data_IF_578471272798
#
_entry.id   IF_578471272798
#
_cell.length_a   1.000
_cell.length_b   1.000
_cell.length_c   1.000
_cell.angle_alpha   90.00
_cell.angle_beta   90.00
_cell.angle_gamma   90.00
#
_symmetry.space_group_name_H-M   'P 1'
#
loop_
_entity.id
_entity.type
_entity.pdbx_description
1 polymer ?
#
# COMPACT_ATOMS: atom_id res chain seq x y z
N UNK A 1 -26.77 11.76 5.16
CA UNK A 1 -27.72 10.90 4.34
C UNK A 1 -29.27 11.18 3.95
N UNK A 2 -29.56 12.37 3.44
CA UNK A 2 -30.53 12.84 2.92
C UNK A 2 -30.75 13.34 1.47
N UNK A 3 -29.29 13.41 0.79
CA UNK A 3 -28.93 13.67 -0.71
C UNK A 3 -28.81 13.07 -1.61
N UNK A 4 -29.13 11.31 -0.87
CA UNK A 4 -28.38 10.10 -1.90
C UNK A 4 -29.63 9.41 -2.37
N UNK A 5 -30.26 9.58 -3.22
CA UNK A 5 -31.27 8.71 -3.92
C UNK A 5 -32.39 8.30 -2.75
N UNK A 6 -33.94 7.52 -3.39
CA UNK A 6 -34.73 7.34 -2.71
C UNK A 6 -34.86 5.83 -2.47
N UNK A 7 -33.63 5.08 -2.44
CA UNK A 7 -33.51 4.04 -1.78
C UNK A 7 -33.57 3.58 -0.93
N UNK A 8 -34.07 2.32 -0.25
CA UNK A 8 -34.41 1.72 1.38
C UNK A 8 -32.67 1.78 1.71
N UNK A 9 -32.47 2.35 2.99
CA UNK A 9 -30.94 1.29 3.38
C UNK A 9 -30.83 -0.03 3.33
N UNK A 10 -31.49 -1.19 4.02
CA UNK A 10 -31.51 -2.15 3.24
C UNK A 10 -30.91 -2.56 1.50
N UNK A 11 -31.34 -1.51 0.71
CA UNK A 11 -30.36 -1.80 -0.54
C UNK A 11 -29.25 -1.48 -0.91
N UNK A 12 -28.58 -0.45 -0.04
CA UNK A 12 -27.75 -0.55 0.46
C UNK A 12 -26.64 -1.63 0.23
N UNK A 13 -26.95 -2.03 1.94
CA UNK A 13 -26.94 -3.63 2.41
C UNK A 13 -26.37 -4.86 1.58
N UNK A 14 -27.66 -5.04 0.96
CA UNK A 14 -28.03 -6.26 -0.22
C UNK A 14 -26.74 -5.15 -1.76
N UNK A 15 -26.44 -4.24 -1.80
CA UNK A 15 -25.77 -4.16 -2.71
C UNK A 15 -24.22 -4.42 -2.48
N UNK A 16 -23.67 -4.18 -1.36
CA UNK A 16 -22.80 -5.27 -1.05
C UNK A 16 -22.42 -6.69 -0.59
N UNK A 17 -23.36 -7.16 0.11
CA UNK A 17 -23.41 -8.20 0.91
C UNK A 17 -24.28 -9.58 -0.35
N UNK A 18 -24.92 -9.19 -0.96
CA UNK A 18 -25.88 -10.37 -2.10
C UNK A 18 -25.85 -9.38 -3.67
N UNK A 19 -25.25 -8.56 -3.97
CA UNK A 19 -25.71 -8.28 -5.70
C UNK A 19 -24.59 -8.83 -5.96
N UNK A 20 -24.76 -9.66 -7.49
CA UNK A 20 -24.12 -10.05 -8.47
C UNK A 20 -22.88 -9.20 -9.31
N UNK A 21 -21.69 -8.56 -8.67
CA UNK A 21 -21.42 -7.73 -8.98
C UNK A 21 -19.50 -8.29 -8.70
N UNK A 22 -18.53 -8.31 -9.39
CA UNK A 22 -16.85 -8.23 -9.08
C UNK A 22 -16.60 -6.98 -9.13
N UNK A 23 -15.25 -6.77 -7.62
CA UNK A 23 -15.04 -5.45 -7.29
C UNK A 23 -13.48 -4.91 -8.64
N UNK A 24 -13.36 -6.15 -8.74
CA UNK A 24 -12.40 -6.62 -9.84
C UNK A 24 -12.27 -5.84 -11.56
N UNK A 25 -14.09 -6.16 -11.60
CA UNK A 25 -14.05 -5.50 -12.79
C UNK A 25 -14.35 -3.93 -12.82
N UNK A 26 -14.61 -3.51 -11.62
CA UNK A 26 -14.80 -2.01 -11.58
C UNK A 26 -13.43 -1.35 -11.31
N UNK A 27 -12.39 -2.22 -10.48
CA UNK A 27 -10.65 -1.79 -10.81
C UNK A 27 -10.69 -1.52 -12.26
N UNK A 28 -10.99 -2.58 -12.92
CA UNK A 28 -10.30 -2.80 -14.33
C UNK A 28 -10.77 -1.31 -15.03
N UNK A 29 -12.27 -1.40 -15.15
CA UNK A 29 -12.89 -0.21 -15.67
C UNK A 29 -12.36 1.23 -15.13
N UNK A 30 -11.93 1.43 -14.07
CA UNK A 30 -11.62 2.75 -13.28
C UNK A 30 -9.67 3.04 -13.76
N UNK A 31 -9.21 1.50 -13.94
CA UNK A 31 -7.73 1.88 -13.66
C UNK A 31 -8.01 2.18 -15.58
N UNK A 32 -8.62 1.96 -16.30
CA UNK A 32 -8.51 1.66 -17.97
C UNK A 32 -8.93 3.27 -18.36
N UNK A 33 -9.95 4.23 -17.16
CA UNK A 33 -10.21 5.30 -17.65
C UNK A 33 -9.32 5.98 -17.21
N UNK A 34 -8.17 6.19 -15.90
CA UNK A 34 -7.24 6.32 -15.69
C UNK A 34 -6.07 6.64 -16.49
N UNK A 35 -6.13 5.76 -17.19
CA UNK A 35 -4.47 5.54 -18.01
C UNK A 35 -5.28 6.51 -19.17
N UNK A 36 -6.26 6.29 -19.53
CA UNK A 36 -7.05 6.70 -20.70
C UNK A 36 -6.94 8.48 -20.80
N UNK A 37 -7.37 8.80 -19.58
CA UNK A 37 -7.61 10.07 -19.56
C UNK A 37 -6.25 11.24 -18.98
N UNK A 38 -5.21 10.48 -17.89
CA UNK A 38 -4.34 10.94 -17.14
C UNK A 38 -3.61 10.67 -17.43
N UNK A 39 -3.14 9.88 -18.52
CA UNK A 39 -1.70 9.48 -18.64
C UNK A 39 -1.14 9.25 -20.70
N UNK A 40 -0.30 9.92 -20.64
CA UNK A 40 0.02 10.01 -22.38
C UNK A 40 0.21 8.37 -22.84
N UNK A 41 -0.18 8.16 -24.43
CA UNK A 41 -0.45 6.96 -24.79
C UNK A 41 0.93 5.99 -24.88
N UNK A 42 2.53 6.88 -24.73
CA UNK A 42 3.64 6.27 -24.69
C UNK A 42 4.31 6.13 -23.31
N UNK A 43 3.40 6.64 -22.71
CA UNK A 43 4.36 7.26 -20.93
C UNK A 43 4.08 5.35 -20.11
N UNK A 44 5.04 5.59 -19.20
CA UNK A 44 5.33 4.61 -18.43
C UNK A 44 4.27 4.84 -17.34
N UNK A 45 3.93 3.83 -16.73
CA UNK A 45 2.91 4.12 -15.54
C UNK A 45 3.63 4.00 -14.64
N UNK A 46 3.69 4.76 -13.68
CA UNK A 46 4.17 4.43 -12.23
C UNK A 46 2.78 3.96 -11.28
N UNK A 47 3.38 3.02 -10.65
CA UNK A 47 2.87 2.29 -9.56
C UNK A 47 3.44 2.56 -7.99
N UNK A 48 2.38 2.90 -7.15
CA UNK A 48 2.79 2.68 -5.65
C UNK A 48 2.21 1.58 -5.16
N UNK A 49 2.42 0.77 -4.19
CA UNK A 49 2.15 -0.19 -3.25
C UNK A 49 2.33 -0.10 -1.89
N UNK A 50 1.65 -0.32 -1.16
CA UNK A 50 1.96 -0.15 0.62
C UNK A 50 0.35 -1.24 1.28
N UNK A 51 0.36 -1.10 2.06
CA UNK A 51 -0.32 -1.41 3.05
C UNK A 51 -1.22 -0.27 4.07
N UNK A 52 -2.56 -0.21 4.53
CA UNK A 52 -2.93 0.42 5.15
C UNK A 52 -3.96 -0.74 6.55
N UNK A 53 -3.43 -0.11 8.08
CA UNK A 53 -4.43 -0.70 8.85
C UNK A 53 -5.35 0.20 9.39
N UNK A 54 -6.74 -0.61 8.88
CA UNK A 54 -7.71 0.15 9.41
C UNK A 54 -8.48 -0.75 10.71
N UNK A 55 -8.36 0.05 11.77
CA UNK A 55 -8.36 -0.12 13.58
C UNK A 55 -10.17 -0.55 13.61
N UNK A 56 -10.68 -1.53 14.59
CA UNK A 56 -11.83 -1.90 14.49
C UNK A 56 -12.19 -2.21 15.91
N UNK A 57 -13.04 -1.87 16.09
CA UNK A 57 -13.46 -2.41 17.82
C UNK A 57 -14.37 -3.84 17.72
N UNK A 58 -15.25 -4.14 16.72
CA UNK A 58 -15.99 -5.55 17.03
C UNK A 58 -15.64 -6.85 16.50
N UNK A 59 -15.41 -7.96 17.10
CA UNK A 59 -14.72 -9.29 17.30
C UNK A 59 -15.53 -10.11 16.14
N UNK A 60 -16.65 -9.38 15.76
CA UNK A 60 -17.94 -10.30 14.76
C UNK A 60 -17.50 -10.34 13.77
N UNK A 61 -16.35 -8.64 13.38
CA UNK A 61 -16.62 -8.51 11.92
C UNK A 61 -15.55 -9.25 10.91
N UNK A 62 -16.16 -9.66 9.97
CA UNK A 62 -15.28 -10.57 8.88
C UNK A 62 -13.83 -10.22 8.54
N UNK A 63 -12.89 -11.07 8.85
CA UNK A 63 -11.18 -10.95 8.50
C UNK A 63 -10.94 -10.14 9.44
N UNK A 64 -10.97 -9.50 10.33
CA UNK A 64 -10.14 -8.72 11.72
C UNK A 64 -9.59 -9.68 12.16
N UNK A 65 -8.30 -9.03 12.31
CA UNK A 65 -7.10 -9.76 13.09
C UNK A 65 -6.41 -8.70 13.97
N UNK A 66 -5.45 -9.37 14.67
CA UNK A 66 -4.40 -8.35 15.61
C UNK A 66 -3.10 -8.04 14.54
N UNK A 67 -3.26 -6.91 13.96
CA UNK A 67 -1.82 -6.36 13.18
C UNK A 67 -0.64 -5.52 13.68
N UNK A 68 0.45 -5.89 13.68
CA UNK A 68 1.35 -4.94 14.21
C UNK A 68 1.00 -3.54 13.61
N UNK A 69 1.05 -2.24 14.33
CA UNK A 69 0.78 -1.07 13.75
C UNK A 69 2.13 -0.32 13.53
N UNK A 70 2.71 0.62 12.68
CA UNK A 70 4.22 0.60 12.35
C UNK A 70 3.88 1.95 12.88
N UNK A 71 2.95 2.90 12.88
CA UNK A 71 2.56 4.09 13.11
C UNK A 71 3.05 4.56 14.71
N UNK A 72 1.90 3.63 15.34
CA UNK A 72 2.18 3.92 17.00
C UNK A 72 3.52 2.93 17.55
N UNK A 73 3.99 2.04 16.82
CA UNK A 73 5.09 1.70 17.08
C UNK A 73 6.61 2.17 16.95
N UNK A 74 7.40 1.97 18.19
CA UNK A 74 8.61 2.40 18.38
C UNK A 74 9.57 1.39 18.11
N UNK A 75 11.06 1.75 18.30
CA UNK A 75 11.93 0.56 18.60
C UNK A 75 12.03 -0.10 19.59
N UNK A 76 11.33 0.17 20.70
CA UNK A 76 11.77 -0.48 22.24
C UNK A 76 9.73 -0.74 22.34
N UNK A 77 9.29 -0.31 21.72
CA UNK A 77 7.27 -1.00 22.04
C UNK A 77 6.58 -1.12 21.01
N UNK A 78 6.55 -2.43 20.59
CA UNK A 78 5.84 -2.77 19.57
C UNK A 78 4.28 -3.14 20.09
N UNK A 79 3.83 -2.08 18.79
CA UNK A 79 1.99 -1.77 19.24
C UNK A 79 1.14 -2.39 17.93
N UNK A 80 0.32 -3.76 18.78
CA UNK A 80 -0.87 -4.14 17.69
C UNK A 80 -1.93 -3.75 17.99
N UNK A 81 -2.59 -3.59 16.84
CA UNK A 81 -4.43 -3.22 17.07
C UNK A 81 -5.15 -4.35 16.40
N UNK A 82 -6.30 -4.46 16.56
CA UNK A 82 -7.00 -5.13 16.12
C UNK A 82 -7.73 -4.48 15.01
N UNK A 83 -8.14 -4.80 13.40
CA UNK A 83 -8.65 -4.32 12.48
C UNK A 83 -8.50 -5.10 11.22
N UNK A 84 -8.66 -4.66 9.81
CA UNK A 84 -8.25 -5.19 8.73
C UNK A 84 -7.33 -4.47 8.10
N UNK A 85 -5.95 -5.21 7.35
CA UNK A 85 -5.17 -4.70 7.16
C UNK A 85 -5.00 -4.88 5.68
N UNK A 86 -5.17 -4.02 5.39
CA UNK A 86 -5.37 -3.89 3.49
C UNK A 86 -4.17 -3.69 2.50
N UNK A 87 -3.66 -4.50 1.48
CA UNK A 87 -2.73 -4.55 0.42
C UNK A 87 -3.50 -3.73 -0.87
N UNK A 88 -2.65 -2.18 -0.94
CA UNK A 88 -3.43 -1.51 -2.30
C UNK A 88 -2.65 -1.13 -3.00
N UNK A 89 -2.66 -0.91 -4.75
CA UNK A 89 -1.68 -0.65 -5.53
C UNK A 89 -2.61 0.71 -6.16
N UNK A 90 -1.72 1.57 -6.33
CA UNK A 90 -2.21 2.78 -7.12
C UNK A 90 -1.89 3.27 -8.62
N UNK A 91 -2.25 3.82 -8.80
CA UNK A 91 -1.78 4.45 -10.37
C UNK A 91 -1.22 5.92 -9.24
N UNK A 92 -0.03 6.59 -9.99
CA UNK A 92 0.74 7.77 -9.39
C UNK A 92 0.43 8.77 -10.89
N UNK A 93 -0.27 9.67 -10.18
CA UNK A 93 -0.30 10.86 -11.23
C UNK A 93 0.63 12.30 -10.27
N UNK A 94 1.85 12.42 -11.18
CA UNK A 94 2.66 12.97 -10.78
C UNK A 94 2.23 14.73 -11.06
N UNK A 95 2.50 15.99 -10.46
CA UNK A 95 2.62 16.85 -10.93
C UNK A 95 1.19 17.21 -12.16
N UNK A 96 0.52 16.87 -11.82
CA UNK A 96 -0.64 17.26 -12.54
C UNK A 96 -1.00 18.35 -12.76
N UNK A 97 -1.15 19.07 -14.28
CA UNK A 97 -1.56 20.23 -14.39
C UNK A 97 -2.35 21.30 -13.74
N UNK A 98 -3.52 20.79 -13.04
CA UNK A 98 -4.40 21.26 -11.74
C UNK A 98 -4.15 21.47 -10.92
N UNK A 99 -2.93 20.73 -10.37
CA UNK A 99 -1.81 21.13 -9.26
C UNK A 99 -0.18 20.71 -9.26
N UNK A 100 0.38 21.59 -9.92
CA UNK A 100 1.86 21.41 -10.24
C UNK A 100 2.91 20.82 -8.94
N UNK A 101 2.61 21.14 -7.28
CA UNK A 101 3.16 21.06 -6.50
C UNK A 101 3.19 19.60 -6.07
N UNK A 102 1.77 19.07 -6.27
CA UNK A 102 1.42 17.46 -5.93
C UNK A 102 1.79 16.18 -6.62
N UNK A 103 1.71 15.16 -5.96
CA UNK A 103 1.57 13.83 -6.22
C UNK A 103 0.34 13.51 -5.54
N UNK A 104 -0.88 12.45 -6.92
CA UNK A 104 -1.47 11.95 -6.19
C UNK A 104 -1.68 10.47 -6.70
N UNK A 105 -1.59 9.50 -5.89
CA UNK A 105 -2.39 8.10 -5.77
C UNK A 105 -3.56 7.83 -5.94
N UNK A 106 -3.64 7.45 -6.83
CA UNK A 106 -5.07 6.74 -7.20
C UNK A 106 -5.24 5.37 -7.52
N UNK A 107 -5.77 4.56 -6.62
CA UNK A 107 -6.27 3.25 -6.21
C UNK A 107 -6.83 2.62 -7.08
N UNK A 108 -5.90 1.31 -7.34
CA UNK A 108 -6.97 0.36 -9.11
C UNK A 108 -6.78 -0.77 -8.07
N UNK A 109 -6.35 -1.09 -7.52
CA UNK A 109 -6.76 -2.46 -6.85
C UNK A 109 -6.37 -2.84 -5.06
N UNK A 110 -6.99 -3.33 -4.43
CA UNK A 110 -6.79 -3.44 -3.02
C UNK A 110 -7.25 -5.27 -2.36
N UNK A 111 -6.28 -6.34 -1.44
CA UNK A 111 -6.99 -7.35 -1.10
C UNK A 111 -6.55 -6.81 0.50
N UNK A 112 -7.80 -7.81 0.93
CA UNK A 112 -7.27 -7.97 2.49
C UNK A 112 -6.22 -9.21 2.92
N UNK A 113 -5.74 -8.74 3.57
CA UNK A 113 -4.43 -9.39 4.30
C UNK A 113 -5.58 -10.06 5.54
N UNK A 114 -4.86 -11.65 5.89
CA UNK A 114 -5.61 -12.29 6.83
C UNK A 114 -4.42 -12.63 7.18
N UNK A 115 -4.70 -12.37 8.95
CA UNK A 115 -3.50 -13.14 9.40
C UNK A 115 -3.48 -14.61 9.47
N UNK A 116 -2.45 -15.61 9.57
CA UNK A 116 -2.71 -16.61 9.91
C UNK A 116 -3.20 -17.21 11.58
N UNK A 117 -4.53 -17.33 11.62
CA UNK A 117 -5.15 -17.39 12.76
C UNK A 117 -4.76 -18.92 13.53
N UNK A 118 -4.33 -18.96 14.37
CA UNK A 118 -4.03 -20.21 15.00
C UNK A 118 -2.50 -21.46 15.25
N UNK A 119 -1.63 -20.98 14.57
CA UNK A 119 -0.39 -21.89 14.84
C UNK A 119 0.44 -21.19 15.66
N UNK A 120 0.35 -19.81 16.55
CA UNK A 120 0.88 -20.19 17.90
C UNK A 120 0.90 -20.97 18.86
N UNK A 121 1.46 -22.06 18.56
CA UNK A 121 1.10 -23.08 20.01
C UNK A 121 1.95 -22.07 21.06
N UNK A 122 1.56 -20.86 21.57
CA UNK A 122 1.64 -20.83 22.90
C UNK A 122 2.39 -21.20 23.50
N UNK A 123 3.93 -20.73 23.97
CA UNK A 123 4.28 -21.56 25.10
C UNK A 123 3.63 -21.45 26.40
N UNK A 124 2.85 -22.29 26.72
CA UNK A 124 2.40 -21.92 27.99
C UNK A 124 3.09 -21.73 29.31
N UNK A 125 3.17 -20.61 29.81
CA UNK A 125 3.82 -20.35 30.53
C UNK A 125 2.74 -20.86 31.39
N UNK A 126 3.06 -22.03 32.44
CA UNK A 126 2.11 -22.82 33.62
C UNK A 126 2.13 -21.42 34.25
N UNK A 127 0.51 -21.27 34.19
CA UNK A 127 -0.41 -20.23 35.18
C UNK A 127 0.11 -20.85 36.49
N UNK A 128 0.28 -20.32 37.77
CA UNK A 128 0.15 -20.62 38.97
C UNK A 128 -1.07 -20.60 39.26
N UNK A 129 -1.47 -21.78 39.75
CA UNK A 129 -2.74 -22.41 40.28
C UNK A 129 -3.29 -21.02 41.54
N UNK A 130 -4.65 -20.64 40.81
CA UNK A 130 -5.63 -19.63 41.95
C UNK A 130 -5.86 -20.35 43.35
N UNK A 131 -5.40 -19.67 44.29
CA UNK A 131 -5.99 -20.06 45.78
C UNK A 131 -7.17 -20.14 45.78
N UNK A 132 -7.45 -21.44 46.67
CA UNK A 132 -8.82 -21.47 47.35
C UNK A 132 -9.92 -20.07 47.63
N UNK A 133 -9.44 -19.40 48.41
CA UNK A 133 -10.13 -17.80 48.24
C UNK A 133 -10.95 -17.42 46.95
N UNK A 134 -9.97 -17.35 46.30
CA UNK A 134 -10.57 -16.62 44.97
C UNK A 134 -11.52 -17.44 44.18
N UNK A 135 -11.52 -18.45 44.12
CA UNK A 135 -12.79 -19.69 43.35
C UNK A 135 -13.94 -19.41 43.83
N UNK A 136 -14.10 -18.79 45.29
CA UNK A 136 -15.54 -18.33 45.79
C UNK A 136 -16.10 -16.98 45.60
N UNK A 137 -15.60 -15.87 45.49
CA UNK A 137 -15.50 -14.69 44.98
C UNK A 137 -16.49 -14.47 42.98
N UNK A 138 -16.11 -15.80 43.25
CA UNK A 138 -16.00 -15.83 41.29
C UNK A 138 -17.57 -16.42 40.55
N UNK A 139 -18.19 -17.07 41.76
CA UNK A 139 -19.42 -17.61 41.23
C UNK A 139 -20.59 -16.88 40.96
N UNK A 140 -21.21 -16.05 41.36
CA UNK A 140 -22.13 -15.34 41.10
C UNK A 140 -22.37 -14.40 40.00
N UNK A 141 -21.31 -13.88 39.22
CA UNK A 141 -21.27 -12.93 38.29
C UNK A 141 -21.06 -13.91 36.74
N UNK A 142 -21.05 -15.34 37.24
CA UNK A 142 -20.17 -15.89 36.03
C UNK A 142 -21.25 -16.44 34.95
N UNK A 143 -22.69 -16.42 35.33
CA UNK A 143 -23.74 -17.71 34.52
C UNK A 143 -23.80 -16.78 33.21
N UNK A 144 -24.41 -15.23 33.24
CA UNK A 144 -24.78 -15.00 32.12
C UNK A 144 -23.29 -14.33 30.56
N UNK A 145 -22.55 -13.98 31.90
CA UNK A 145 -20.94 -13.55 30.89
C UNK A 145 -20.53 -14.93 30.41
N UNK A 146 -20.76 -16.06 31.02
CA UNK A 146 -20.12 -17.25 30.03
C UNK A 146 -21.09 -17.57 29.10
N UNK A 147 -22.46 -17.46 29.01
CA UNK A 147 -23.14 -17.70 28.00
C UNK A 147 -22.89 -16.71 26.81
N UNK A 148 -23.30 -15.35 26.93
CA UNK A 148 -22.44 -14.48 26.03
C UNK A 148 -20.75 -14.65 25.82
N UNK A 149 -19.90 -15.29 26.17
CA UNK A 149 -18.92 -15.66 25.76
C UNK A 149 -18.92 -16.76 24.72
N UNK A 150 -19.94 -17.72 25.57
CA UNK A 150 -19.79 -18.97 24.30
C UNK A 150 -20.39 -18.71 22.93
N UNK A 151 -21.88 -17.59 23.20
CA UNK A 151 -22.44 -17.41 21.87
C UNK A 151 -21.28 -16.81 20.98
N UNK A 152 -19.98 -15.34 21.73
CA UNK A 152 -19.47 -14.67 20.72
C UNK A 152 -17.98 -15.79 20.28
N UNK A 153 -17.93 -16.66 21.42
CA UNK A 153 -16.66 -17.72 20.67
C UNK A 153 -17.36 -19.01 19.74
N UNK A 154 -18.69 -18.85 19.66
CA UNK A 154 -19.06 -19.95 18.83
C UNK A 154 -19.11 -19.56 16.92
N UNK A 155 -19.56 -17.87 17.13
CA UNK A 155 -19.68 -17.01 16.52
C UNK A 155 -18.20 -16.73 15.60
N UNK A 156 -16.95 -16.78 16.65
CA UNK A 156 -15.56 -16.43 16.25
C UNK A 156 -15.48 -17.60 15.79
N UNK A 157 -15.80 -18.87 16.05
CA UNK A 157 -15.14 -20.44 15.54
C UNK A 157 -15.98 -20.42 14.02
N UNK A 158 -17.35 -20.04 13.42
CA UNK A 158 -18.12 -19.75 12.57
C UNK A 158 -17.00 -19.00 11.70
N UNK A 159 -17.25 -17.85 11.89
CA UNK A 159 -16.41 -16.97 10.99
C UNK A 159 -14.86 -17.86 10.71
N UNK A 160 -14.31 -18.42 11.29
CA UNK A 160 -13.14 -19.44 11.28
C UNK A 160 -13.15 -20.60 10.43
N UNK A 161 -14.33 -20.62 9.83
CA UNK A 161 -14.10 -21.65 8.94
C UNK A 161 -15.12 -21.49 7.44
N UNK A 162 -14.81 -20.40 7.45
CA UNK A 162 -15.05 -19.61 5.93
C UNK A 162 -13.87 -19.70 5.04
N UNK A 163 -13.67 -20.07 4.26
CA UNK A 163 -12.59 -20.06 2.89
C UNK A 163 -11.48 -21.07 3.41
N UNK A 164 -11.40 -22.42 2.59
CA UNK A 164 -10.28 -22.74 2.13
C UNK A 164 -9.41 -22.11 1.32
N UNK A 165 -9.14 -21.09 0.88
CA UNK A 165 -8.29 -20.30 0.52
C UNK A 165 -7.20 -20.22 1.19
N UNK A 166 -5.84 -20.44 0.34
CA UNK A 166 -4.80 -20.65 1.02
C UNK A 166 -4.05 -19.32 1.38
N UNK A 167 -3.61 -18.99 2.55
CA UNK A 167 -3.05 -18.18 3.65
C UNK A 167 -2.03 -17.42 2.42
N UNK A 168 -2.17 -16.26 2.20
CA UNK A 168 -1.13 -15.52 1.19
C UNK A 168 -0.94 -14.28 2.27
N UNK A 169 0.64 -14.10 2.26
CA UNK A 169 1.31 -12.72 3.02
C UNK A 169 1.29 -11.51 1.98
N UNK A 170 1.22 -10.56 2.57
CA UNK A 170 1.48 -9.17 2.26
C UNK A 170 1.73 -9.14 0.76
N UNK A 171 3.51 -9.58 0.24
CA UNK A 171 4.13 -9.50 -0.45
C UNK A 171 3.19 -10.80 -1.42
N UNK A 172 2.41 -11.64 -1.25
CA UNK A 172 2.12 -12.24 -2.45
C UNK A 172 0.59 -11.30 -3.12
N UNK A 173 -0.47 -10.87 -1.74
CA UNK A 173 -0.65 -10.62 -3.07
C UNK A 173 -0.56 -8.93 -3.50
N UNK A 174 0.32 -8.42 -3.13
CA UNK A 174 0.93 -7.38 -4.04
C UNK A 174 1.27 -8.10 -5.52
N UNK A 175 1.99 -9.37 -4.96
CA UNK A 175 2.55 -10.00 -6.06
C UNK A 175 1.31 -10.52 -7.29
N UNK A 176 0.26 -11.02 -6.83
CA UNK A 176 -1.26 -10.73 -7.27
C UNK A 176 -1.66 -9.75 -7.80
N UNK A 177 -1.91 -8.70 -7.46
CA UNK A 177 -2.37 -7.50 -7.90
C UNK A 177 -1.47 -6.66 -8.89
N UNK A 178 -0.42 -6.95 -9.21
CA UNK A 178 1.09 -6.56 -10.02
C UNK A 178 0.76 -7.41 -11.59
N UNK A 179 0.36 -8.71 -11.48
CA UNK A 179 0.00 -9.50 -12.06
C UNK A 179 -1.32 -9.43 -13.03
N UNK A 180 -2.11 -8.87 -12.14
CA UNK A 180 -3.58 -8.71 -12.92
C UNK A 180 -3.65 -7.36 -13.62
N UNK A 181 -3.63 -6.51 -12.96
CA UNK A 181 -2.69 -5.17 -13.44
C UNK A 181 -2.07 -5.41 -14.72
N UNK A 182 -0.86 -6.16 -14.65
CA UNK A 182 0.00 -6.70 -16.29
C UNK A 182 -0.94 -7.37 -17.07
N UNK A 183 -1.98 -8.03 -16.94
CA UNK A 183 -2.56 -8.53 -17.81
C UNK A 183 -4.21 -7.71 -18.41
N UNK A 184 -4.43 -6.64 -17.99
CA UNK A 184 -5.36 -5.59 -18.13
C UNK A 184 -4.36 -4.57 -19.04
N UNK A 185 -3.12 -4.53 -19.26
CA UNK A 185 -2.44 -3.83 -19.96
C UNK A 185 -0.97 -4.49 -20.36
N UNK A 186 -1.12 -5.20 -21.28
CA UNK A 186 -0.39 -6.19 -21.88
C UNK A 186 0.99 -5.74 -22.58
N UNK A 187 0.34 -4.12 -23.16
CA UNK A 187 1.54 -3.33 -24.37
C UNK A 187 2.04 -2.30 -23.49
N UNK A 188 1.91 -2.38 -22.23
CA UNK A 188 2.09 -0.98 -21.24
C UNK A 188 3.27 -1.28 -20.23
N UNK A 189 4.38 -0.33 -20.27
CA UNK A 189 5.48 -0.57 -19.47
C UNK A 189 4.92 0.08 -17.99
N UNK A 190 5.33 -0.71 -17.03
CA UNK A 190 5.38 -0.04 -15.69
C UNK A 190 6.42 -0.20 -14.77
N UNK A 191 6.64 1.44 -13.65
CA UNK A 191 7.44 1.17 -12.97
C UNK A 191 6.71 0.68 -11.45
N UNK A 192 7.43 -0.20 -10.65
CA UNK A 192 6.16 -0.44 -9.21
C UNK A 192 7.38 0.29 -8.09
N UNK A 193 6.78 1.10 -7.66
CA UNK A 193 7.66 1.81 -6.51
C UNK A 193 6.99 1.25 -5.29
N UNK A 194 7.82 0.48 -4.37
CA UNK A 194 7.52 0.11 -3.02
C UNK A 194 8.49 0.44 -1.77
N UNK A 195 7.94 -0.16 -0.50
CA UNK A 195 8.66 0.42 0.84
C UNK A 195 9.36 -1.10 0.89
N UNK A 196 10.12 -1.36 1.85
CA UNK A 196 11.17 -2.79 2.22
C UNK A 196 10.31 -4.19 2.46
N UNK A 197 8.90 -3.93 2.39
CA UNK A 197 8.12 -5.51 2.96
C UNK A 197 7.82 -5.74 1.69
N UNK A 198 7.92 -4.93 0.73
CA UNK A 198 7.42 -5.58 -0.96
C UNK A 198 8.82 -5.83 -1.64
N UNK A 199 9.89 -4.92 -1.15
CA UNK A 199 10.70 -5.03 -2.19
C UNK A 199 11.66 -6.48 -2.19
N UNK A 200 11.12 -7.43 -1.22
CA UNK A 200 11.87 -8.89 -1.20
C UNK A 200 11.59 -10.02 -2.35
N UNK A 201 11.74 -10.97 -1.81
CA UNK A 201 11.94 -11.99 -3.09
C UNK A 201 10.11 -12.56 -3.91
N UNK A 202 9.05 -12.64 -2.91
CA UNK A 202 7.63 -12.77 -3.26
C UNK A 202 7.84 -12.03 -4.34
N UNK A 203 7.60 -10.83 -3.94
CA UNK A 203 7.66 -9.48 -5.15
C UNK A 203 8.27 -9.57 -6.70
N UNK A 204 9.61 -9.75 -6.75
CA UNK A 204 10.61 -9.48 -7.36
C UNK A 204 10.89 -10.57 -8.15
N UNK A 205 10.61 -12.00 -7.53
CA UNK A 205 10.32 -12.83 -8.53
C UNK A 205 9.16 -13.62 -9.23
N UNK A 206 7.84 -12.94 -9.03
CA UNK A 206 6.99 -13.14 -9.40
C UNK A 206 6.58 -11.70 -10.79
N UNK A 207 7.80 -10.69 -10.65
CA UNK A 207 7.66 -9.26 -11.63
C UNK A 207 7.40 -9.81 -12.95
N UNK A 208 6.26 -9.41 -13.25
CA UNK A 208 5.77 -9.20 -14.70
C UNK A 208 6.87 -8.82 -15.59
N UNK A 209 6.97 -9.08 -16.99
CA UNK A 209 8.15 -8.79 -17.87
C UNK A 209 7.97 -6.87 -18.08
N UNK A 210 6.63 -6.94 -18.18
CA UNK A 210 6.43 -5.06 -18.53
C UNK A 210 6.84 -4.46 -17.31
N UNK A 211 7.35 -5.11 -15.96
CA UNK A 211 7.34 -4.19 -14.89
C UNK A 211 8.72 -4.31 -14.38
N UNK A 212 9.05 -2.55 -13.93
CA UNK A 212 10.26 -2.36 -13.28
C UNK A 212 9.78 -2.28 -11.87
N UNK A 213 10.79 -2.38 -11.36
CA UNK A 213 10.92 -2.28 -9.47
C UNK A 213 12.06 -1.17 -8.83
N UNK A 214 10.95 -0.60 -8.43
CA UNK A 214 11.86 0.29 -7.47
C UNK A 214 11.45 -0.17 -5.71
N UNK A 215 12.74 0.18 -5.08
CA UNK A 215 12.09 -0.36 -3.51
C UNK A 215 13.86 -0.11 -3.04
N UNK A 216 14.15 0.20 -1.61
CA UNK A 216 14.79 -0.05 -0.72
C UNK A 216 15.11 -0.93 -0.73
N UNK A 217 16.77 -1.23 -0.04
CA UNK A 217 17.63 -2.44 0.12
C UNK A 217 18.07 -2.37 1.60
N UNK A 218 17.74 -3.43 2.61
CA UNK A 218 18.02 -3.59 3.84
C UNK A 218 19.41 -3.31 4.17
N UNK A 219 19.98 -2.60 4.93
CA UNK A 219 21.48 -2.03 5.19
C UNK A 219 22.57 -3.52 5.30
N UNK A 220 21.74 -4.33 5.85
CA UNK A 220 22.54 -5.53 6.23
C UNK A 220 22.29 -6.54 5.06
N UNK A 221 22.04 -6.27 3.65
CA UNK A 221 21.65 -7.13 3.09
C UNK A 221 22.90 -7.58 1.98
N UNK A 222 23.30 -8.88 2.02
CA UNK A 222 24.51 -8.99 1.33
C UNK A 222 23.81 -8.92 -0.08
N UNK A 223 25.15 -8.79 -0.82
CA UNK A 223 24.99 -7.70 -2.44
C UNK A 223 26.52 -8.57 -2.97
N UNK A 224 25.96 -8.86 -4.44
CA UNK A 224 27.18 -9.69 -5.03
C UNK A 224 27.35 -9.41 -6.26
N UNK A 225 28.91 -9.06 -6.97
CA UNK A 225 28.88 -9.05 -8.52
C UNK A 225 27.95 -10.12 -9.16
N UNK A 226 27.83 -10.39 -9.78
CA UNK A 226 27.66 -11.19 -11.27
C UNK A 226 28.57 -12.59 -11.18
N UNK A 227 28.08 -13.75 -11.22
CA UNK A 227 28.73 -14.61 -11.58
C UNK A 227 29.71 -14.36 -12.57
N UNK A 228 31.24 -14.48 -12.17
CA UNK A 228 32.25 -14.61 -13.70
C UNK A 228 31.99 -15.18 -14.99
N UNK A 229 32.20 -15.13 -15.79
CA UNK A 229 32.19 -15.52 -17.39
C UNK A 229 33.55 -16.71 -17.20
N UNK A 230 32.73 -18.00 -17.04
CA UNK A 230 33.92 -19.20 -16.98
C UNK A 230 33.89 -19.59 -18.33
N UNK A 231 35.66 -19.00 -18.14
CA UNK A 231 36.55 -19.71 -19.71
C UNK A 231 36.74 -21.11 -19.26
N UNK A 232 36.29 -22.36 -19.50
CA UNK A 232 36.78 -23.52 -19.50
C UNK A 232 35.54 -24.65 -18.68
N UNK A 233 36.18 -25.73 -19.36
CA UNK A 233 35.28 -27.04 -18.30
C UNK A 233 35.74 -27.16 -17.73
N UNK A 234 34.58 -26.79 -16.39
CA UNK A 234 34.86 -26.62 -14.66
C UNK A 234 34.07 -28.24 -14.39
N UNK A 235 34.46 -28.58 -13.60
CA UNK A 235 33.51 -29.94 -12.99
C UNK A 235 33.01 -29.55 -11.99
N UNK A 236 31.39 -29.51 -11.99
CA UNK A 236 30.78 -29.33 -11.20
C UNK A 236 29.41 -28.00 -11.28
N UNK A 237 28.53 -27.78 -10.18
CA UNK A 237 27.72 -26.52 -10.55
C UNK A 237 28.36 -25.43 -11.23
N UNK A 238 27.63 -24.50 -12.01
CA UNK A 238 27.96 -23.07 -12.45
C UNK A 238 28.28 -22.13 -10.80
N UNK A 239 28.69 -21.11 -11.25
CA UNK A 239 28.71 -20.47 -9.78
C UNK A 239 27.12 -19.47 -10.16
N UNK A 240 26.60 -19.22 -9.21
CA UNK A 240 25.55 -18.08 -10.03
C UNK A 240 25.45 -16.85 -9.11
N UNK A 241 26.80 -16.55 -8.38
CA UNK A 241 26.93 -15.61 -8.19
C UNK A 241 28.79 -15.00 -8.14
N UNK A 242 29.13 -14.17 -7.84
CA UNK A 242 30.44 -13.65 -7.88
C UNK A 242 30.92 -13.47 -6.78
N UNK A 243 31.79 -12.66 -6.40
CA UNK A 243 32.37 -12.04 -5.20
C UNK A 243 31.12 -11.07 -4.67
N UNK A 244 31.29 -11.11 -2.84
CA UNK A 244 30.09 -9.76 -1.98
C UNK A 244 30.78 -8.61 -2.52
N UNK A 245 29.75 -7.68 -2.71
CA UNK A 245 30.01 -6.08 -2.81
C UNK A 245 30.35 -5.34 -0.86
N UNK A 246 31.24 -4.79 -0.98
CA UNK A 246 31.25 -3.94 0.15
C UNK A 246 29.83 -3.28 0.84
N UNK A 247 29.87 -3.69 2.26
CA UNK A 247 28.54 -3.28 2.85
C UNK A 247 28.52 -1.70 2.84
N UNK A 248 27.18 -1.59 3.33
CA UNK A 248 26.99 -0.02 3.19
C UNK A 248 27.73 0.98 3.36
N UNK A 249 28.76 0.45 4.76
CA UNK A 249 29.26 1.33 5.26
C UNK A 249 30.71 1.42 4.70
N UNK A 250 31.74 0.71 4.16
CA UNK A 250 32.70 0.24 3.38
C UNK A 250 32.01 0.93 2.18
N UNK A 251 30.90 1.18 1.54
CA UNK A 251 30.61 1.79 0.13
C UNK A 251 30.63 3.20 0.09
N UNK A 252 29.59 3.66 1.60
CA UNK A 252 29.79 4.99 1.77
C UNK A 252 31.17 5.67 1.97
N UNK A 253 32.56 4.84 2.29
CA UNK A 253 33.98 5.57 2.19
C UNK A 253 34.47 5.45 1.09
N UNK A 254 34.28 4.32 0.49
CA UNK A 254 35.22 4.27 -0.90
C UNK A 254 35.54 4.98 -1.45
N UNK A 255 36.58 5.20 -1.98
CA UNK A 255 37.47 6.20 -3.53
C UNK A 255 36.45 6.64 -4.61
N UNK A 256 35.47 6.10 -4.32
CA UNK A 256 34.28 6.43 -5.64
C UNK A 256 33.68 7.88 -5.68
N UNK A 257 33.51 8.33 -7.02
CA UNK A 257 33.12 9.81 -6.60
C UNK A 257 31.36 9.77 -6.27
N UNK A 258 31.12 10.96 -5.47
CA UNK A 258 29.59 11.19 -5.13
C UNK A 258 29.21 12.16 -6.44
N UNK A 259 27.97 11.43 -6.60
CA UNK A 259 27.20 12.76 -7.84
C UNK A 259 26.35 13.50 -6.97
N UNK A 260 26.51 14.78 -6.72
CA UNK A 260 25.22 15.76 -5.90
C UNK A 260 24.09 15.82 -6.94
N UNK A 261 22.68 15.61 -6.53
CA UNK A 261 21.59 15.97 -6.91
C UNK A 261 20.40 17.00 -6.21
N UNK A 262 20.34 17.80 -7.24
CA UNK A 262 19.40 18.98 -6.02
C UNK A 262 17.75 18.29 -6.53
N UNK A 263 16.94 18.56 -5.67
CA UNK A 263 15.32 17.78 -5.64
C UNK A 263 14.48 19.20 -5.09
N UNK A 264 13.78 19.54 -6.12
CA UNK A 264 12.79 20.55 -5.54
C UNK A 264 10.91 20.12 -6.33
N UNK A 265 10.92 18.78 -5.54
CA UNK A 265 9.95 17.96 -5.59
C UNK A 265 9.10 17.56 -4.51
N UNK A 266 7.82 16.96 -4.70
CA UNK A 266 6.94 16.64 -3.96
C UNK A 266 7.76 15.11 -3.11
N UNK A 267 7.71 15.82 -1.34
CA UNK A 267 8.21 14.69 -0.67
C UNK A 267 10.30 14.56 -0.87
N UNK A 268 10.49 15.56 -1.56
CA UNK A 268 12.12 15.56 -1.79
C UNK A 268 12.53 16.93 -1.97
N UNK A 269 12.81 17.55 -0.77
CA UNK A 269 13.54 19.06 -0.86
C UNK A 269 15.08 18.82 -0.79
N UNK A 270 15.97 19.86 -1.41
CA UNK A 270 17.49 19.60 -1.14
C UNK A 270 18.46 19.17 -1.67
N UNK A 271 19.31 18.62 -1.52
CA UNK A 271 20.53 17.83 -2.46
C UNK A 271 20.90 16.73 -1.46
N UNK A 272 20.84 15.84 -2.50
CA UNK A 272 21.24 14.25 -2.16
C UNK A 272 22.81 14.12 -3.09
N UNK A 273 23.67 13.36 -2.16
CA UNK A 273 24.57 12.93 -2.95
C UNK A 273 24.61 11.02 -3.13
N UNK A 274 24.76 10.59 -4.22
CA UNK A 274 24.34 9.82 -4.93
C UNK A 274 25.82 8.67 -5.30
N UNK A 275 26.32 7.23 -5.01
CA UNK A 275 26.86 6.23 -5.53
C UNK A 275 26.10 5.07 -6.26
N UNK A 276 26.31 4.88 -7.19
CA UNK A 276 26.02 3.67 -8.10
C UNK A 276 26.86 2.61 -8.19
N UNK A 277 26.33 1.45 -8.19
CA UNK A 277 26.83 -0.02 -8.59
C UNK A 277 25.40 -0.79 -8.88
N UNK A 278 25.84 -1.65 -9.89
CA UNK A 278 25.35 -3.05 -10.60
C UNK A 278 25.85 -4.33 -10.01
N UNK A 279 24.74 -5.08 -9.71
CA UNK A 279 25.08 -6.30 -8.99
C UNK A 279 23.80 -7.28 -8.65
N UNK A 280 23.94 -7.98 -7.89
CA UNK A 280 22.92 -9.12 -7.51
C UNK A 280 22.58 -8.96 -5.98
N UNK A 281 20.84 -8.69 -5.73
CA UNK A 281 20.45 -8.69 -4.16
C UNK A 281 20.16 -10.26 -4.96
N UNK A 282 21.34 -11.32 -4.66
CA UNK A 282 20.90 -12.96 -4.79
C UNK A 282 19.64 -13.34 -3.95
N UNK A 283 19.71 -12.75 -2.72
CA UNK A 283 18.56 -13.22 -1.83
C UNK A 283 17.43 -13.08 -2.16
N UNK A 284 17.03 -11.80 -2.84
CA UNK A 284 15.80 -11.38 -3.66
C UNK A 284 15.58 -11.42 -4.81
N UNK A 285 16.44 -11.50 -5.71
CA UNK A 285 16.01 -11.86 -7.01
C UNK A 285 17.01 -12.46 -8.15
N UNK A 286 17.50 -13.15 -7.15
CA UNK A 286 18.88 -14.58 -7.91
C UNK A 286 19.69 -13.79 -8.24
N UNK A 287 19.67 -14.12 -9.96
CA UNK A 287 20.76 -13.83 -10.22
C UNK A 287 20.06 -12.23 -11.64
N UNK A 288 19.27 -12.29 -11.03
CA UNK A 288 19.07 -10.37 -11.89
C UNK A 288 19.69 -9.87 -11.54
N UNK A 289 20.14 -9.10 -12.34
CA UNK A 289 21.14 -7.59 -12.12
C UNK A 289 20.43 -6.42 -11.77
N UNK A 290 20.69 -5.85 -10.92
CA UNK A 290 19.93 -5.00 -9.95
C UNK A 290 20.56 -3.45 -10.05
N UNK A 291 20.09 -2.39 -10.59
CA UNK A 291 21.12 -1.37 -9.99
C UNK A 291 20.98 -0.92 -9.02
N UNK A 292 21.98 -0.47 -8.03
CA UNK A 292 21.81 -0.06 -6.61
C UNK A 292 22.26 1.21 -6.57
N UNK A 293 21.47 2.38 -5.99
CA UNK A 293 21.89 3.83 -5.32
C UNK A 293 21.98 4.02 -3.74
N UNK A 294 23.35 4.07 -3.66
CA UNK A 294 23.52 4.52 -2.03
C UNK A 294 23.20 5.87 -2.21
N UNK A 295 22.41 6.68 -1.68
CA UNK A 295 21.77 7.85 -1.04
C UNK A 295 22.37 8.22 0.37
N UNK A 296 23.20 9.92 -0.03
CA UNK A 296 23.00 10.32 1.68
C UNK A 296 22.45 11.69 1.42
N UNK A 297 22.15 12.17 2.34
CA UNK A 297 21.87 13.71 2.61
C UNK A 297 23.12 14.40 3.42
N UNK A 298 23.39 15.48 2.50
CA UNK A 298 24.66 16.18 2.83
C UNK A 298 24.58 17.28 3.95
N UNK A 299 22.91 17.76 4.30
CA UNK A 299 22.80 18.99 5.33
C UNK A 299 21.55 18.40 5.96
N UNK A 300 21.20 17.82 6.12
CA UNK A 300 20.01 16.98 6.47
C UNK A 300 19.76 15.86 7.92
N UNK A 301 18.99 15.55 8.28
CA UNK A 301 18.69 14.37 8.90
C UNK A 301 18.78 13.05 8.33
N UNK A 302 18.96 12.62 7.34
CA UNK A 302 18.03 11.35 6.16
C UNK A 302 19.13 10.80 6.35
N UNK A 303 19.42 9.35 6.84
CA UNK A 303 20.16 8.76 6.96
C UNK A 303 20.48 8.18 5.59
N UNK A 304 21.74 7.45 5.55
CA UNK A 304 21.77 6.76 4.29
C UNK A 304 21.14 5.52 4.09
N UNK A 305 20.99 5.72 3.17
CA UNK A 305 19.84 4.41 2.48
C UNK A 305 20.44 3.85 1.00
N UNK A 306 19.82 2.73 1.33
CA UNK A 306 20.50 1.74 -0.67
C UNK A 306 19.26 1.48 -1.19
N UNK A 307 19.35 1.89 -2.25
CA UNK A 307 17.83 1.78 -3.24
C UNK A 307 18.13 0.75 -4.41
N UNK A 308 17.61 -0.50 -5.10
CA UNK A 308 17.57 -0.59 -6.14
C UNK A 308 16.89 -0.34 -7.81
N UNK A 309 16.54 -0.57 -8.74
CA UNK A 309 15.95 -0.25 -9.76
C UNK A 309 16.55 -1.58 -10.58
N UNK A 310 14.95 -2.49 -11.09
CA UNK A 310 15.39 -3.57 -11.94
C UNK A 310 15.61 -3.40 -13.12
N UNK A 311 15.51 -1.92 -13.65
CA UNK A 311 16.06 -1.12 -14.53
C UNK A 311 17.63 -1.01 -14.49
N UNK A 312 18.74 -1.61 -14.96
CA UNK A 312 20.10 -1.43 -14.51
C UNK A 312 20.40 0.32 -15.16
N UNK A 313 19.39 0.31 -16.46
CA UNK A 313 19.91 1.92 -17.05
C UNK A 313 19.52 3.31 -16.48
N UNK A 314 18.47 3.04 -15.22
CA UNK A 314 17.52 3.83 -14.87
C UNK A 314 18.44 4.85 -14.13
N UNK A 315 18.09 6.13 -14.57
CA UNK A 315 19.27 6.98 -13.78
C UNK A 315 19.28 7.25 -11.92
N UNK A 316 20.48 7.59 -10.79
CA UNK A 316 20.06 7.68 -9.62
C UNK A 316 18.86 8.61 -9.24
N UNK A 317 18.86 9.93 -10.02
CA UNK A 317 17.95 11.00 -9.96
C UNK A 317 16.41 10.72 -10.31
N UNK A 318 16.24 9.94 -10.85
CA UNK A 318 14.75 8.99 -11.31
C UNK A 318 14.94 7.90 -10.47
N UNK A 319 15.13 7.03 -9.79
CA UNK A 319 14.93 6.45 -9.01
C UNK A 319 14.33 6.93 -7.15
N UNK A 320 15.40 7.95 -6.91
CA UNK A 320 15.46 8.87 -5.71
C UNK A 320 13.89 9.28 -6.03
N UNK A 321 14.06 10.17 -7.34
CA UNK A 321 12.40 11.06 -7.72
C UNK A 321 10.74 10.61 -7.50
N UNK A 322 10.98 8.80 -8.13
CA UNK A 322 10.43 8.13 -8.29
C UNK A 322 10.21 7.45 -6.76
N UNK A 323 10.97 7.04 -6.04
CA UNK A 323 10.70 6.54 -4.61
C UNK A 323 9.62 7.61 -3.96
N UNK A 324 10.29 9.03 -3.98
CA UNK A 324 9.89 10.05 -2.90
C UNK A 324 7.88 10.27 -3.15
N UNK A 325 7.61 10.06 -4.68
CA UNK A 325 6.23 10.05 -5.03
C UNK A 325 5.16 8.58 -4.25
N UNK A 326 5.86 7.46 -3.50
CA UNK A 326 5.09 6.75 -3.34
C UNK A 326 4.37 7.52 -1.68
N UNK A 327 4.95 8.39 -1.35
CA UNK A 327 4.52 8.67 0.45
C UNK A 327 2.78 9.42 -0.08
N UNK A 328 2.61 9.83 -1.47
CA UNK A 328 1.09 10.34 -1.83
C UNK A 328 0.48 9.07 -1.68
N UNK A 329 0.39 7.71 -1.40
CA UNK A 329 -0.48 6.75 -1.16
C UNK A 329 -0.69 6.75 0.52
N UNK A 330 0.30 7.16 1.60
CA UNK A 330 -0.21 7.25 2.52
C UNK A 330 -1.19 9.03 2.54
N UNK A 331 -1.01 9.66 1.88
CA UNK A 331 -2.02 10.98 2.01
C UNK A 331 -3.46 10.34 1.73
N UNK A 332 -3.13 9.41 0.40
CA UNK A 332 -4.72 9.09 -0.44
C UNK A 332 -5.49 8.08 1.02
N UNK A 333 -4.59 7.45 1.99
CA UNK A 333 -4.99 6.64 3.15
C UNK A 333 -5.48 7.21 3.87
N UNK A 334 -4.90 8.70 4.18
CA UNK A 334 -5.23 9.60 5.24
C UNK A 334 -6.77 10.04 4.86
N UNK A 335 -6.93 10.47 3.33
CA UNK A 335 -8.16 11.13 3.02
C UNK A 335 -9.49 10.10 2.59
N UNK A 336 -8.79 8.72 2.26
CA UNK A 336 -10.11 7.92 2.41
C UNK A 336 -10.73 7.64 3.71
N UNK A 337 -9.85 7.48 4.91
CA UNK A 337 -9.88 7.60 6.59
C UNK A 337 -11.11 8.16 6.68
N UNK A 338 -10.25 9.43 6.47
CA UNK A 338 -11.01 10.90 7.15
C UNK A 338 -12.64 11.22 6.37
N UNK A 339 -12.17 11.01 5.06
CA UNK A 339 -13.82 11.72 4.03
C UNK A 339 -14.44 10.82 3.76
N UNK A 340 -14.04 9.33 3.18
CA UNK A 340 -14.95 8.27 2.91
C UNK A 340 -15.23 6.89 3.70
N UNK A 341 -14.89 7.19 4.82
CA UNK A 341 -15.42 6.22 5.86
C UNK A 341 -14.88 4.81 5.64
N UNK A 342 -13.24 4.52 5.23
CA UNK A 342 -12.76 3.37 5.09
C UNK A 342 -12.42 2.72 6.21
N UNK A 343 -12.31 2.76 7.18
CA UNK A 343 -12.76 2.65 8.68
C UNK A 343 -13.67 2.51 9.05
N UNK A 344 -14.59 2.53 8.66
CA UNK A 344 -16.53 2.82 9.36
C UNK A 344 -16.94 1.37 9.11
N UNK A 345 -16.83 0.41 8.16
CA UNK A 345 -17.29 -0.50 7.52
C UNK A 345 -17.21 -1.96 8.79
N UNK A 346 -17.99 -1.96 9.69
CA UNK A 346 -18.30 -3.35 10.04
C UNK A 346 -19.17 -4.51 9.96
N UNK A 347 -19.09 -4.72 8.79
CA UNK A 347 -20.00 -6.02 8.24
C UNK A 347 -19.65 -7.24 8.56
N UNK A 348 -20.06 -8.15 9.20
CA UNK A 348 -19.63 -10.00 9.32
C UNK A 348 -20.28 -10.57 8.56
N UNK A 349 -20.38 -10.24 7.05
CA UNK A 349 -20.05 -10.92 5.64
C UNK A 349 -18.92 -10.40 4.75
N UNK A 350 -18.55 -11.71 4.62
CA UNK A 350 -17.18 -11.57 3.88
C UNK A 350 -17.21 -10.71 2.56
N UNK A 351 -18.96 -11.15 1.84
CA UNK A 351 -18.56 -10.45 0.59
C UNK A 351 -18.77 -8.78 0.73
N UNK A 352 -19.46 -8.90 1.67
CA UNK A 352 -19.63 -6.81 1.68
C UNK A 352 -18.22 -6.11 2.41
N UNK A 353 -17.63 -6.94 3.38
CA UNK A 353 -16.19 -6.85 4.13
C UNK A 353 -15.41 -6.08 2.60
N UNK A 354 -15.15 -7.53 1.82
CA UNK A 354 -14.31 -6.94 0.34
C UNK A 354 -14.78 -6.22 -0.57
N UNK A 355 -15.73 -5.29 -0.27
CA UNK A 355 -16.31 -4.87 -0.81
C UNK A 355 -16.80 -3.54 -0.83
N UNK A 356 -17.09 -2.75 0.33
CA UNK A 356 -17.18 -1.81 1.26
C UNK A 356 -16.04 -1.28 1.76
N UNK A 357 -14.89 -1.50 1.82
CA UNK A 357 -13.62 -0.63 2.09
C UNK A 357 -13.05 -0.45 0.71
N UNK A 358 -12.71 -1.41 -0.05
CA UNK A 358 -11.88 -1.29 -1.42
C UNK A 358 -13.01 -0.21 -2.36
N UNK A 359 -14.41 0.02 -1.87
CA UNK A 359 -15.57 1.24 -2.57
C UNK A 359 -14.95 2.20 -2.05
N UNK A 360 -14.72 2.84 -0.93
CA UNK A 360 -13.92 3.73 -0.25
C UNK A 360 -12.84 4.22 -0.95
N UNK A 361 -11.39 3.23 -1.37
CA UNK A 361 -10.51 3.84 -2.27
C UNK A 361 -10.88 4.12 -3.91
N UNK A 362 -12.01 3.16 -4.22
CA UNK A 362 -12.75 3.37 -5.54
C UNK A 362 -12.98 5.04 -5.78
N UNK A 363 -13.94 5.21 -4.94
CA UNK A 363 -14.46 6.43 -4.72
C UNK A 363 -13.51 7.94 -4.98
N UNK A 364 -12.51 7.68 -4.06
CA UNK A 364 -11.16 8.60 -4.04
C UNK A 364 -10.45 8.71 -5.56
N UNK A 365 -9.99 7.34 -6.23
CA UNK A 365 -9.99 7.93 -7.41
C UNK A 365 -10.56 8.40 -8.47
N UNK A 366 -11.66 7.30 -8.62
CA UNK A 366 -13.23 8.39 -8.99
C UNK A 366 -13.31 10.03 -8.94
N UNK A 367 -13.32 10.66 -8.06
CA UNK A 367 -13.37 12.02 -7.28
C UNK A 367 -11.87 12.63 -7.85
N UNK A 368 -10.98 12.03 -7.70
CA UNK A 368 -9.54 12.93 -8.49
C UNK A 368 -9.65 13.41 -10.00
N UNK A 369 -10.04 11.28 -10.80
CA UNK A 369 -10.18 11.55 -12.04
C UNK A 369 -11.28 12.30 -12.64
N UNK A 370 -12.68 12.50 -11.90
CA UNK A 370 -13.68 13.45 -12.15
C UNK A 370 -13.32 15.15 -12.07
N UNK A 371 -12.72 14.83 -11.19
CA UNK A 371 -12.09 16.64 -10.63
C UNK A 371 -10.60 17.35 -11.92
N UNK A 372 -10.35 16.47 -12.46
CA UNK A 372 -9.43 16.15 -13.57
C UNK A 372 -9.84 16.35 -15.01
N UNK A 373 -11.07 15.81 -14.91
CA UNK A 373 -12.03 16.19 -16.68
C UNK A 373 -12.76 17.00 -16.23
N UNK A 374 -13.26 17.18 -15.66
CA UNK A 374 -14.42 18.82 -15.59
C UNK A 374 -14.21 19.34 -14.49
N UNK A 375 -14.32 18.93 -13.38
CA UNK A 375 -14.51 19.36 -11.45
C UNK A 375 -13.82 20.68 -11.61
N UNK A 376 -12.17 20.92 -12.00
CA UNK A 376 -11.52 21.86 -12.15
C UNK A 376 -11.77 22.85 -12.93
N UNK A 377 -13.10 23.11 -13.88
CA UNK A 377 -13.58 24.11 -14.18
C UNK A 377 -14.49 24.77 -13.37
N UNK A 378 -15.33 24.31 -12.26
CA UNK A 378 -16.11 24.21 -11.15
C UNK A 378 -15.78 24.69 -9.90
N UNK A 379 -13.74 24.69 -9.66
CA UNK A 379 -12.97 24.78 -8.63
C UNK A 379 -12.65 26.54 -8.48
N UNK A 380 -13.30 26.58 -7.13
CA UNK A 380 -12.84 27.79 -6.39
C UNK A 380 -12.02 27.80 -5.54
N UNK A 381 -11.35 28.54 -5.20
CA UNK A 381 -10.23 28.16 -3.88
C UNK A 381 -10.93 28.77 -2.86
N UNK A 382 -11.36 27.93 -2.06
CA UNK A 382 -12.56 28.87 -0.45
C UNK A 382 -11.03 29.93 0.24
N UNK A 383 -11.62 30.95 0.60
CA UNK A 383 -11.24 31.83 1.00
C UNK A 383 -10.85 31.89 2.30
N UNK A 384 -9.88 31.27 3.06
CA UNK A 384 -9.71 31.57 4.53
C UNK A 384 -8.48 32.15 5.02
N UNK A 385 -9.07 32.85 6.45
CA UNK A 385 -8.01 33.59 6.23
C UNK A 385 -6.69 33.47 6.86
N UNK A 386 -6.52 32.23 7.77
CA UNK A 386 -5.70 31.18 8.12
C UNK A 386 -5.00 30.18 7.23
N UNK A 387 -5.36 30.36 5.66
CA UNK A 387 -4.88 29.64 4.84
C UNK A 387 -4.77 30.07 3.79
N UNK A 388 -4.55 31.72 3.73
CA UNK A 388 -4.81 32.54 2.07
C UNK A 388 -3.51 31.66 1.45
N UNK A 389 -2.44 31.30 1.53
CA UNK A 389 -1.50 30.94 0.98
C UNK A 389 -2.06 29.34 -0.19
N UNK A 390 -3.07 28.86 0.14
CA UNK A 390 -3.18 27.85 -0.99
C UNK A 390 -3.43 28.16 -2.33
N UNK A 391 -2.88 27.50 -3.21
CA UNK A 391 -2.85 27.89 -4.32
C UNK A 391 -3.56 26.84 -5.62
N UNK A 392 -3.17 25.14 -4.50
CA UNK A 392 -4.12 24.33 -5.61
C UNK A 392 -5.04 23.80 -4.76
N UNK A 393 -5.74 22.50 -5.32
CA UNK A 393 -7.02 21.77 -4.71
C UNK A 393 -5.86 20.79 -3.73
N UNK A 394 -6.80 20.49 -2.42
CA UNK A 394 -6.86 19.41 -1.78
C UNK A 394 -8.42 17.89 -1.78
N UNK A 395 -7.54 16.86 -1.64
CA UNK A 395 -9.35 15.87 -1.74
C UNK A 395 -10.04 16.42 -1.31
N UNK A 396 -10.39 16.70 -0.44
CA UNK A 396 -11.21 17.38 0.46
C UNK A 396 -12.19 18.78 -0.62
N UNK A 397 -11.26 19.49 -1.36
CA UNK A 397 -11.88 20.60 -1.49
C UNK A 397 -12.23 19.63 -3.27
N UNK A 398 -12.06 19.05 -3.77
CA UNK A 398 -12.36 18.38 -4.77
C UNK A 398 -13.50 17.37 -4.27
N UNK A 399 -13.59 17.12 -3.53
CA UNK A 399 -14.62 16.22 -2.67
C UNK A 399 -16.03 17.48 -2.42
N UNK A 400 -15.76 18.76 -2.04
CA UNK A 400 -16.29 19.69 -1.88
C UNK A 400 -16.95 19.81 -3.19
N UNK A 401 -16.30 20.46 -4.07
CA UNK A 401 -16.83 20.90 -5.30
C UNK A 401 -17.63 19.59 -6.01
N UNK A 402 -17.16 18.56 -6.21
CA UNK A 402 -17.95 17.63 -6.42
C UNK A 402 -19.83 17.47 -5.86
N UNK A 403 -20.33 17.63 -4.47
CA UNK A 403 -20.79 17.89 -3.67
C UNK A 403 -21.91 18.79 -4.26
N UNK A 404 -21.16 20.33 -4.83
CA UNK A 404 -21.84 21.61 -5.03
C UNK A 404 -22.41 20.72 -5.94
N UNK A 405 -21.87 20.93 -7.00
CA UNK A 405 -22.12 20.62 -8.29
C UNK A 405 -23.18 19.52 -8.36
N UNK A 406 -23.31 18.22 -7.89
CA UNK A 406 -24.71 17.50 -7.32
C UNK A 406 -25.59 17.90 -6.81
N UNK A 407 -25.58 19.10 -6.21
CA UNK A 407 -26.60 19.74 -5.44
C UNK A 407 -27.31 20.63 -6.85
N UNK A 408 -26.63 21.34 -7.25
CA UNK A 408 -27.19 22.51 -8.51
C UNK A 408 -27.50 21.69 -9.41
N UNK A 409 -27.10 20.71 -10.01
CA UNK A 409 -27.87 19.64 -10.87
C UNK A 409 -28.52 19.19 -10.73
N UNK A 410 -29.14 18.73 -8.96
CA UNK A 410 -30.59 18.27 -7.90
C UNK A 410 -31.53 19.63 -8.75
N UNK A 411 -31.09 20.83 -8.09
CA UNK A 411 -31.82 22.00 -8.02
C UNK A 411 -32.51 22.20 -9.38
N UNK A 412 -31.67 22.41 -10.50
CA UNK A 412 -31.66 22.26 -11.91
C UNK A 412 -32.82 21.27 -12.56
N UNK A 413 -33.20 20.67 -12.00
CA UNK A 413 -34.22 19.42 -12.44
C UNK A 413 -35.62 19.01 -11.55
N UNK A 414 -35.66 20.41 -10.84
CA UNK A 414 -36.98 20.58 -10.02
C UNK A 414 -37.30 22.15 -10.70
#
# INVERSE_FOLDING_TARGET
SDSVGNGHFSDYHRFFSQAAWKIDDLWRLLAELIVARLIGKDAVIVLAGDDTLCRKRGLGIFGTGMHHDALSSSKSKKVCHWGHDWVDLCIVIAHPWWAPSKVFSLPICMRLYRNRQGLTKGKNKKAKRPTNAQKQAASNRTKQAVAKKKQTKANAKENRKGSETPHKTRPELMAEMITLVAAWFPDRKFILVVDSLYSGQSVLSKLPTNFDLIGPVHPKAALYHPAPEETGTRRGPRRKKGERLADTKSWEKDSSKWSTHHFDQYGLHGSLQTKTKTGLYYKAGNDRLLRFVLSRDTVGDRPTRIFYSTDVNMSARKILSLFSFRWSIEVTHFDCKQHLGLEDAASRKEKAVQRTAPMAMFLHSLTVLWYATDGHNDFQIPHRPWYWWKTEPSFADMLTTLRRKSWEDKLSTV
#
